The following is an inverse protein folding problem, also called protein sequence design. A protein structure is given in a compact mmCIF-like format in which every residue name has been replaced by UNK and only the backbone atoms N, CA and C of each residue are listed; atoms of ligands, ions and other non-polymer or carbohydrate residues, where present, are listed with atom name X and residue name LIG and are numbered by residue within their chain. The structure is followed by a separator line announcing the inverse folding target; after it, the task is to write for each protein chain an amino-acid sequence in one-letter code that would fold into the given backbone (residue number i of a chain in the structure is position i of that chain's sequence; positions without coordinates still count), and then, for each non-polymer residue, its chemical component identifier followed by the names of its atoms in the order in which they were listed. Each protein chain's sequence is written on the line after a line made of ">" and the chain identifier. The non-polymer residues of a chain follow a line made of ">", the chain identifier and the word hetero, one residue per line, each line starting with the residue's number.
data_IF_505512397634
#
_entry.id   IF_505512397634
#
_cell.length_a   1.000
_cell.length_b   1.000
_cell.length_c   1.000
_cell.angle_alpha   90.00
_cell.angle_beta   90.00
_cell.angle_gamma   90.00
#
_symmetry.space_group_name_H-M   'P 1'
#
loop_
_entity.id
_entity.type
_entity.pdbx_description
1 polymer ?
#
# COMPACT_ATOMS: atom_id res chain seq x y z
N UNK A 1 -59.24 1.22 -12.83
CA UNK A 1 -58.32 1.72 -12.04
C UNK A 1 -56.99 2.41 -12.40
N UNK A 2 -56.35 3.25 -12.70
CA UNK A 2 -55.79 3.72 -13.68
C UNK A 2 -54.13 2.90 -14.03
N UNK A 3 -53.82 2.69 -15.43
CA UNK A 3 -52.66 2.22 -15.82
C UNK A 3 -51.39 3.18 -14.55
N UNK A 4 -51.77 4.51 -14.19
CA UNK A 4 -50.94 4.77 -13.97
C UNK A 4 -50.35 4.27 -12.52
N UNK A 5 -51.27 3.70 -11.95
CA UNK A 5 -51.00 3.13 -10.64
C UNK A 5 -50.20 1.88 -10.66
N UNK A 6 -49.37 0.74 -12.14
CA UNK A 6 -48.97 0.01 -12.43
C UNK A 6 -47.85 0.46 -13.06
N UNK A 7 -47.61 1.82 -13.36
CA UNK A 7 -46.61 2.30 -13.77
C UNK A 7 -45.63 2.27 -13.02
N UNK A 8 -46.42 3.07 -11.62
CA UNK A 8 -45.68 3.78 -10.62
C UNK A 8 -44.98 2.59 -9.52
N UNK A 9 -45.70 1.50 -9.57
CA UNK A 9 -45.53 0.45 -8.92
C UNK A 9 -43.70 -0.03 -9.45
N UNK A 10 -44.15 -0.52 -11.21
CA UNK A 10 -43.16 -1.20 -11.59
C UNK A 10 -41.88 0.12 -11.79
N UNK A 11 -42.03 1.17 -11.41
CA UNK A 11 -41.23 2.59 -11.36
C UNK A 11 -40.57 2.58 -9.98
N UNK A 12 -40.92 1.90 -8.55
CA UNK A 12 -41.03 1.88 -7.50
C UNK A 12 -40.29 0.67 -7.16
N UNK A 13 -40.70 -0.21 -8.32
CA UNK A 13 -39.59 -1.96 -7.60
C UNK A 13 -38.51 -1.79 -8.94
N UNK A 14 -38.20 -1.06 -9.86
CA UNK A 14 -37.21 -1.11 -10.68
C UNK A 14 -36.07 0.07 -9.84
N UNK A 15 -36.59 0.58 -9.36
CA UNK A 15 -35.95 2.15 -8.06
C UNK A 15 -35.77 1.57 -6.97
N UNK A 16 -36.57 0.52 -6.64
CA UNK A 16 -35.54 -0.90 -5.10
C UNK A 16 -34.59 -1.77 -5.89
N UNK A 17 -34.48 -2.35 -7.52
CA UNK A 17 -33.42 -2.96 -8.13
C UNK A 17 -32.64 -2.16 -8.70
N UNK A 18 -32.48 -1.02 -8.43
CA UNK A 18 -31.25 -0.11 -9.19
C UNK A 18 -30.51 0.35 -7.83
N UNK A 19 -30.97 -0.02 -6.94
CA UNK A 19 -29.99 -0.09 -5.32
C UNK A 19 -29.29 -1.54 -5.43
N UNK A 20 -29.59 -2.31 -5.52
CA UNK A 20 -29.11 -3.59 -5.54
C UNK A 20 -27.96 -3.85 -6.71
N UNK A 21 -27.64 -3.06 -6.92
CA UNK A 21 -25.91 -3.78 -7.71
C UNK A 21 -24.80 -3.44 -8.32
N UNK A 22 -24.56 -1.75 -7.06
CA UNK A 22 -23.31 -1.28 -7.03
C UNK A 22 -23.12 -1.88 -5.39
N UNK A 23 -22.03 -3.11 -5.51
CA UNK A 23 -21.72 -3.63 -4.79
C UNK A 23 -20.66 -2.42 -4.64
N UNK A 24 -20.27 -1.59 -3.25
CA UNK A 24 -19.83 -0.53 -2.89
C UNK A 24 -18.51 -0.77 -2.50
N UNK A 25 -17.60 -1.41 -3.29
CA UNK A 25 -15.99 -1.85 -3.02
C UNK A 25 -15.23 -1.04 -2.87
N UNK A 26 -15.40 0.01 -2.17
CA UNK A 26 -14.26 1.28 -1.89
C UNK A 26 -14.42 1.99 -0.55
N UNK A 27 -13.96 2.30 0.15
CA UNK A 27 -13.86 3.60 1.00
C UNK A 27 -15.22 4.77 1.06
N UNK A 28 -15.52 4.71 2.25
CA UNK A 28 -16.66 5.62 1.71
C UNK A 28 -16.16 7.14 2.46
N UNK A 29 -16.23 7.97 1.62
CA UNK A 29 -16.23 9.12 1.12
C UNK A 29 -16.55 10.17 2.26
N UNK A 30 -15.65 10.97 2.80
CA UNK A 30 -15.84 12.32 3.84
C UNK A 30 -17.65 13.06 3.68
N UNK A 31 -17.67 13.09 2.36
CA UNK A 31 -18.69 14.09 2.11
C UNK A 31 -20.01 13.40 2.74
N UNK A 32 -20.39 11.64 2.92
CA UNK A 32 -21.68 10.79 3.48
C UNK A 32 -21.53 11.82 5.09
N UNK A 33 -20.42 12.46 5.82
CA UNK A 33 -20.31 13.28 7.34
C UNK A 33 -21.28 14.04 6.85
N UNK A 34 -21.26 14.76 5.96
CA UNK A 34 -22.53 16.28 5.95
C UNK A 34 -23.84 16.17 5.92
N UNK A 35 -24.15 14.98 5.30
CA UNK A 35 -25.50 14.33 5.62
C UNK A 35 -26.03 14.23 7.57
N UNK A 36 -25.23 14.05 8.36
CA UNK A 36 -25.08 13.83 9.42
C UNK A 36 -25.29 14.93 10.19
N UNK A 37 -25.02 16.10 9.71
CA UNK A 37 -25.08 17.47 10.63
C UNK A 37 -23.41 17.83 11.10
N UNK A 38 -22.41 17.95 9.55
CA UNK A 38 -21.01 18.02 10.26
C UNK A 38 -20.58 19.18 8.49
N UNK A 39 -20.17 19.90 8.56
CA UNK A 39 -20.05 21.01 7.82
C UNK A 39 -18.72 20.75 6.82
N UNK A 40 -18.56 21.51 5.56
CA UNK A 40 -17.53 21.68 4.65
C UNK A 40 -16.24 21.67 5.63
N UNK A 41 -16.24 22.73 6.04
CA UNK A 41 -14.98 23.24 7.18
C UNK A 41 -14.14 22.00 8.06
N UNK A 42 -15.15 20.99 8.76
CA UNK A 42 -14.98 19.87 9.68
C UNK A 42 -13.94 19.06 8.70
N UNK A 43 -14.53 18.65 7.46
CA UNK A 43 -14.17 17.98 6.43
C UNK A 43 -12.45 18.31 6.23
N UNK A 44 -12.87 19.52 5.43
CA UNK A 44 -11.25 20.35 5.42
C UNK A 44 -10.18 20.25 5.91
N UNK A 45 -10.49 20.32 7.70
CA UNK A 45 -9.75 20.01 8.94
C UNK A 45 -9.64 18.31 8.73
N UNK A 46 -10.40 17.57 8.44
CA UNK A 46 -10.02 15.90 8.74
C UNK A 46 -9.37 15.62 7.51
N UNK A 47 -9.29 16.65 6.26
CA UNK A 47 -8.31 15.94 5.34
C UNK A 47 -6.89 16.58 5.10
N UNK A 48 -7.02 17.84 6.40
CA UNK A 48 -5.33 18.68 6.35
C UNK A 48 -5.07 17.32 7.81
N UNK A 49 -5.73 17.17 8.56
CA UNK A 49 -5.12 15.96 9.77
C UNK A 49 -4.71 14.85 9.21
N UNK A 50 -4.98 14.36 7.31
CA UNK A 50 -4.35 13.10 6.59
C UNK A 50 -5.58 12.16 7.22
N UNK A 51 -6.77 12.64 7.32
CA UNK A 51 -8.03 11.15 7.49
C UNK A 51 -8.68 11.51 6.56
N UNK A 52 -8.84 10.72 4.98
CA UNK A 52 -9.30 10.92 3.91
C UNK A 52 -10.64 10.62 3.64
N UNK A 53 -11.04 9.32 4.49
CA UNK A 53 -12.25 8.51 4.51
C UNK A 53 -12.92 8.03 5.78
N UNK A 54 -14.28 7.42 5.58
CA UNK A 54 -14.87 7.38 7.44
C UNK A 54 -14.57 6.63 7.81
N UNK A 55 -13.75 5.34 7.42
CA UNK A 55 -13.18 4.83 7.65
C UNK A 55 -11.71 4.87 8.64
N UNK A 56 -11.13 5.82 7.96
CA UNK A 56 -10.02 6.05 8.90
C UNK A 56 -10.60 7.24 9.71
N UNK A 57 -11.50 7.71 9.96
CA UNK A 57 -12.07 8.86 10.99
C UNK A 57 -12.69 7.47 11.84
N UNK A 58 -13.70 6.19 11.54
CA UNK A 58 -13.88 5.53 12.67
C UNK A 58 -12.77 4.71 13.09
N UNK A 59 -11.58 4.55 12.96
CA UNK A 59 -10.34 3.78 13.32
C UNK A 59 -9.30 4.40 14.13
N UNK A 60 -9.62 6.08 13.61
CA UNK A 60 -8.35 7.06 14.71
C UNK A 60 -8.80 7.29 15.93
N UNK A 61 -7.58 6.65 16.87
CA UNK A 61 -8.08 6.88 18.17
C UNK A 61 -8.65 8.27 18.60
N UNK A 62 -9.31 8.54 19.42
CA UNK A 62 -10.24 10.00 19.92
C UNK A 62 -8.83 10.74 20.14
N UNK A 63 -7.55 10.33 20.71
CA UNK A 63 -5.95 10.87 20.97
C UNK A 63 -5.88 11.82 19.58
N UNK A 64 -5.68 10.96 18.28
CA UNK A 64 -5.85 11.16 17.11
C UNK A 64 -6.66 12.68 16.17
N UNK A 65 -7.58 12.34 16.30
CA UNK A 65 -9.19 13.75 16.30
C UNK A 65 -8.48 15.06 17.21
N UNK A 66 -8.24 14.78 18.42
CA UNK A 66 -8.07 15.75 19.47
C UNK A 66 -6.75 17.05 18.84
N UNK A 67 -5.39 16.22 18.66
CA UNK A 67 -4.61 17.09 18.27
C UNK A 67 -4.50 17.39 16.81
N UNK A 68 -5.82 17.39 15.80
CA UNK A 68 -6.22 18.52 14.64
C UNK A 68 -6.78 19.20 15.29
N UNK A 69 -6.00 20.50 15.01
CA UNK A 69 -5.74 21.80 15.55
C UNK A 69 -7.20 22.29 14.51
N UNK A 70 -8.48 22.79 15.91
CA UNK A 70 -9.83 23.31 15.03
C UNK A 70 -10.72 22.25 15.82
N UNK A 71 -10.81 21.22 15.97
CA UNK A 71 -11.07 20.38 16.38
C UNK A 71 -11.53 20.13 17.99
N UNK A 72 -12.91 20.63 18.62
CA UNK A 72 -13.17 20.49 19.78
C UNK A 72 -13.59 18.52 20.72
N UNK A 73 -13.62 18.57 21.75
CA UNK A 73 -13.56 17.37 22.37
C UNK A 73 -14.78 16.86 21.67
N UNK A 74 -16.28 17.82 21.68
CA UNK A 74 -17.50 17.53 21.41
C UNK A 74 -17.68 16.66 19.69
N UNK A 75 -17.05 17.78 19.68
CA UNK A 75 -16.91 17.51 17.85
C UNK A 75 -16.29 16.02 17.33
N UNK A 76 -15.29 15.62 17.84
CA UNK A 76 -14.36 14.50 17.53
C UNK A 76 -15.70 13.41 18.23
N UNK A 77 -16.23 13.57 19.72
CA UNK A 77 -17.17 12.69 19.82
C UNK A 77 -18.46 12.37 19.09
N UNK A 78 -18.94 13.43 18.39
CA UNK A 78 -19.56 13.00 17.62
C UNK A 78 -19.02 12.57 15.98
N UNK A 79 -17.97 12.99 15.65
CA UNK A 79 -17.51 12.45 14.48
C UNK A 79 -17.42 11.03 14.76
N UNK A 80 -16.71 10.21 16.04
CA UNK A 80 -16.98 9.11 16.17
C UNK A 80 -17.62 8.00 16.03
N UNK A 81 -18.91 8.94 16.69
CA UNK A 81 -20.23 8.25 17.25
C UNK A 81 -20.84 7.86 15.29
N UNK A 82 -20.92 9.11 14.52
CA UNK A 82 -21.45 9.27 13.16
C UNK A 82 -20.63 7.92 12.54
N UNK A 83 -19.34 8.12 12.47
CA UNK A 83 -18.57 7.50 11.46
C UNK A 83 -18.53 5.45 12.16
N UNK A 84 -19.03 5.49 13.65
CA UNK A 84 -18.90 4.24 14.02
C UNK A 84 -20.54 3.48 13.49
N UNK A 85 -21.71 4.44 13.27
CA UNK A 85 -22.78 4.03 12.78
C UNK A 85 -22.78 3.64 11.07
N UNK A 86 -22.14 4.65 10.48
CA UNK A 86 -21.76 4.47 8.99
C UNK A 86 -21.27 3.35 8.73
N UNK A 87 -19.90 2.80 9.24
CA UNK A 87 -19.04 1.43 9.07
C UNK A 87 -19.40 0.09 9.95
N UNK A 88 -20.35 0.37 10.76
CA UNK A 88 -21.11 -1.23 11.05
C UNK A 88 -20.19 -1.78 11.72
N UNK A 89 -19.54 -0.62 13.08
CA UNK A 89 -18.00 -1.84 13.76
C UNK A 89 -19.19 -2.29 14.69
N UNK A 90 -18.83 -3.85 14.77
CA UNK A 90 -19.74 -4.60 15.55
C UNK A 90 -19.02 -6.09 15.63
N UNK A 91 -19.69 -6.82 16.62
CA UNK A 91 -19.73 -8.54 16.03
C UNK A 91 -19.90 -8.85 14.87
N UNK A 92 -19.93 -9.96 13.92
CA UNK A 92 -20.06 -10.52 13.19
C UNK A 92 -20.16 -11.75 13.83
N UNK A 93 -21.26 -12.58 12.94
CA UNK A 93 -20.87 -14.11 13.03
C UNK A 93 -20.02 -14.53 11.78
N UNK A 94 -19.56 -15.70 12.74
CA UNK A 94 -17.88 -16.30 12.01
C UNK A 94 -18.21 -16.66 10.01
N UNK A 95 -19.84 -17.26 10.19
CA UNK A 95 -20.18 -17.49 8.68
C UNK A 95 -20.12 -15.90 7.83
N UNK A 96 -20.97 -15.11 8.15
CA UNK A 96 -20.48 -13.73 7.33
C UNK A 96 -19.50 -13.40 7.46
N UNK A 97 -18.01 -13.61 8.06
CA UNK A 97 -16.49 -12.94 8.04
C UNK A 97 -16.45 -14.09 7.32
N UNK A 98 -16.35 -15.78 6.97
CA UNK A 98 -16.31 -16.34 5.84
C UNK A 98 -16.62 -15.38 4.45
N UNK A 99 -18.03 -15.18 4.23
CA UNK A 99 -18.43 -15.10 3.34
C UNK A 99 -17.61 -13.56 2.66
N UNK A 100 -17.59 -12.59 3.97
CA UNK A 100 -16.65 -11.63 3.13
C UNK A 100 -15.41 -11.49 2.62
N UNK A 101 -14.76 -12.85 3.53
CA UNK A 101 -13.28 -13.27 3.12
C UNK A 101 -13.34 -13.96 1.75
N UNK A 102 -14.23 -14.69 1.90
CA UNK A 102 -14.40 -15.32 0.25
C UNK A 102 -14.19 -14.20 -0.96
N UNK A 103 -14.77 -13.18 -0.69
CA UNK A 103 -14.78 -12.18 -1.96
C UNK A 103 -14.00 -11.37 -1.89
N UNK A 104 -12.70 -11.42 -1.28
CA UNK A 104 -11.24 -10.79 -1.25
C UNK A 104 -10.54 -11.13 -2.48
N UNK A 105 -10.24 -9.89 -3.48
CA UNK A 105 -9.57 -9.91 -4.31
C UNK A 105 -7.91 -11.06 -4.21
N UNK A 106 -7.50 -11.70 -4.99
CA UNK A 106 -6.58 -12.13 -5.02
C UNK A 106 -5.67 -12.57 -6.70
N UNK A 107 -4.91 -11.82 -6.71
CA UNK A 107 -3.95 -11.60 -7.82
C UNK A 107 -2.65 -12.11 -8.00
N UNK A 108 -2.83 -13.01 -9.28
CA UNK A 108 -1.26 -13.61 -9.95
C UNK A 108 -0.02 -12.93 -9.55
N UNK A 109 0.86 -14.05 -8.95
CA UNK A 109 2.60 -13.84 -9.33
C UNK A 109 3.16 -13.51 -10.35
N UNK A 110 2.40 -14.05 -11.42
CA UNK A 110 3.13 -14.36 -12.73
C UNK A 110 3.38 -16.16 -13.07
N UNK A 111 3.35 -16.88 -11.71
CA UNK A 111 3.65 -18.35 -11.93
C UNK A 111 2.73 -18.76 -11.16
N UNK A 112 2.35 -20.19 -12.17
CA UNK A 112 1.38 -20.84 -11.07
C UNK A 112 1.91 -21.48 -9.87
N UNK A 113 2.96 -22.45 -10.22
CA UNK A 113 3.54 -22.66 -8.60
C UNK A 113 3.35 -21.64 -7.55
N UNK A 114 3.65 -20.89 -7.52
CA UNK A 114 3.47 -19.93 -6.87
C UNK A 114 2.05 -19.44 -5.97
N UNK A 115 1.47 -19.44 -7.49
CA UNK A 115 -0.47 -18.89 -7.43
C UNK A 115 -0.83 -20.22 -6.56
N UNK A 116 -0.18 -21.28 -6.89
CA UNK A 116 -0.80 -22.40 -6.19
C UNK A 116 -0.15 -22.88 -4.79
N UNK A 117 0.76 -22.02 -4.42
CA UNK A 117 1.27 -22.19 -3.07
C UNK A 117 0.63 -21.44 -2.05
N UNK A 118 -0.13 -19.80 -2.44
CA UNK A 118 -0.71 -18.84 -2.01
C UNK A 118 -1.66 -18.97 -2.12
N UNK A 119 -2.62 -20.30 -3.07
CA UNK A 119 -3.81 -20.63 -2.85
C UNK A 119 -5.10 -19.35 -3.75
N UNK A 120 -4.09 -18.72 -4.92
CA UNK A 120 -4.35 -17.79 -5.46
C UNK A 120 -3.86 -16.46 -5.83
N UNK A 121 -2.46 -16.85 -5.13
CA UNK A 121 -1.58 -15.24 -5.27
C UNK A 121 -1.61 -14.27 -4.56
N UNK A 122 -1.44 -13.09 -4.41
CA UNK A 122 -1.07 -12.23 -3.71
C UNK A 122 -2.84 -11.70 -3.22
N UNK A 123 -3.04 -11.68 -1.89
CA UNK A 123 -3.94 -11.64 -1.33
C UNK A 123 -4.36 -10.06 -1.06
N UNK A 124 -5.44 -9.21 -1.46
CA UNK A 124 -5.62 -7.58 -0.92
C UNK A 124 -6.21 -7.86 0.42
N UNK A 125 -6.13 -6.59 0.94
CA UNK A 125 -6.55 -5.86 2.55
C UNK A 125 -5.22 -7.36 3.90
N UNK A 126 -3.84 -7.29 3.07
CA UNK A 126 -3.41 -8.16 3.95
C UNK A 126 -1.99 -7.32 3.88
N UNK A 127 -0.87 -7.56 4.71
CA UNK A 127 0.55 -7.20 4.67
C UNK A 127 1.33 -8.67 4.26
N UNK A 128 1.54 -8.66 3.55
CA UNK A 128 2.98 -9.50 2.58
C UNK A 128 4.29 -9.21 2.91
N UNK A 129 4.49 -10.25 3.84
CA UNK A 129 6.37 -9.53 3.58
C UNK A 129 7.16 -10.87 2.94
N UNK A 130 7.88 -9.84 1.80
CA UNK A 130 8.92 -10.98 1.01
C UNK A 130 10.21 -10.84 2.22
N UNK A 131 11.00 -11.42 2.43
CA UNK A 131 12.18 -10.94 2.85
C UNK A 131 13.47 -12.42 2.21
N UNK A 132 14.78 -11.76 2.66
CA UNK A 132 15.84 -13.22 1.75
C UNK A 132 17.04 -12.48 1.27
N UNK A 133 18.01 -13.44 1.07
CA UNK A 133 19.08 -12.62 0.77
C UNK A 133 18.86 -11.73 -0.79
N UNK A 134 20.31 -11.39 -1.02
CA UNK A 134 20.59 -10.30 -2.02
C UNK A 134 20.63 -11.48 -3.01
N UNK A 135 19.80 -10.84 -4.35
CA UNK A 135 19.84 -11.44 -5.84
C UNK A 135 18.58 -12.25 -5.93
N UNK A 136 17.71 -13.21 -4.63
CA UNK A 136 16.72 -13.86 -4.41
C UNK A 136 15.54 -13.34 -5.40
N UNK A 137 15.55 -12.29 -5.68
CA UNK A 137 14.09 -11.67 -6.64
C UNK A 137 13.45 -10.68 -6.30
N UNK A 138 13.50 -10.38 -5.16
CA UNK A 138 12.28 -9.58 -3.98
C UNK A 138 11.90 -8.57 -4.97
N UNK A 139 12.67 -7.53 -5.73
CA UNK A 139 12.38 -6.31 -6.39
C UNK A 139 11.81 -7.10 -7.96
N UNK A 140 12.05 -8.19 -8.40
CA UNK A 140 11.53 -8.64 -9.53
C UNK A 140 10.18 -9.27 -9.44
N UNK A 141 9.80 -9.88 -8.03
CA UNK A 141 8.60 -10.38 -8.05
C UNK A 141 7.40 -9.06 -7.70
N UNK A 142 8.30 -7.53 -6.78
CA UNK A 142 7.41 -6.53 -6.79
C UNK A 142 7.30 -5.83 -8.23
N UNK A 143 7.76 -5.73 -9.50
CA UNK A 143 7.82 -5.58 -10.13
C UNK A 143 6.69 -6.00 -11.41
N UNK A 144 6.86 -7.73 -10.91
CA UNK A 144 5.92 -8.37 -11.59
C UNK A 144 4.30 -8.29 -11.21
N UNK A 145 4.31 -7.61 -9.63
CA UNK A 145 2.87 -7.79 -8.84
C UNK A 145 2.70 -6.20 -9.03
N UNK A 146 3.37 -5.20 -10.02
CA UNK A 146 3.50 -3.77 -10.12
C UNK A 146 2.35 -3.97 -11.41
N UNK A 147 2.25 -4.71 -12.18
CA UNK A 147 1.67 -5.32 -13.90
C UNK A 147 0.62 -5.81 -13.21
N UNK A 148 0.73 -6.84 -12.94
CA UNK A 148 -0.46 -7.88 -12.62
C UNK A 148 -1.57 -7.75 -11.70
N UNK A 149 -1.66 -6.71 -10.83
CA UNK A 149 -2.34 -5.94 -10.50
C UNK A 149 -3.43 -5.49 -10.90
N UNK A 150 -2.99 -5.21 -12.21
CA UNK A 150 -3.85 -4.26 -13.17
C UNK A 150 -4.51 -5.05 -13.88
N UNK A 151 -4.83 -6.29 -13.73
CA UNK A 151 -5.36 -7.17 -15.17
C UNK A 151 -6.35 -7.22 -14.25
N UNK A 152 -7.41 -7.58 -15.50
CA UNK A 152 -8.92 -7.66 -15.47
C UNK A 152 -9.15 -8.73 -14.36
N UNK A 153 -9.95 -8.71 -13.78
CA UNK A 153 -10.27 -10.01 -12.22
C UNK A 153 -10.66 -11.52 -13.20
N UNK A 154 -11.44 -11.46 -14.48
CA UNK A 154 -11.06 -12.88 -14.92
C UNK A 154 -9.28 -12.98 -15.72
N UNK A 155 -8.47 -12.48 -15.70
CA UNK A 155 -7.26 -12.85 -15.70
C UNK A 155 -6.29 -13.14 -14.07
N UNK A 156 -6.96 -13.13 -13.09
CA UNK A 156 -6.42 -13.01 -11.64
C UNK A 156 -5.90 -11.60 -11.73
N UNK A 157 -6.16 -10.70 -11.89
CA UNK A 157 -5.73 -9.72 -11.89
C UNK A 157 -6.45 -8.95 -10.66
N UNK A 158 -6.44 -7.60 -9.97
CA UNK A 158 -6.59 -6.93 -9.09
C UNK A 158 -7.36 -5.64 -9.66
N UNK A 159 -7.59 -5.20 -11.45
CA UNK A 159 -8.21 -4.07 -11.80
C UNK A 159 -7.82 -2.79 -11.06
N UNK A 160 -6.90 -2.50 -10.53
CA UNK A 160 -6.32 -1.35 -9.96
C UNK A 160 -4.74 -0.62 -9.81
N UNK A 161 -5.06 0.58 -9.72
CA UNK A 161 -3.62 0.73 -9.98
C UNK A 161 -2.17 0.33 -9.32
N UNK A 162 -1.11 0.61 -9.25
CA UNK A 162 -0.24 0.31 -8.09
C UNK A 162 0.39 1.83 -7.44
N UNK A 163 0.55 1.61 -6.14
CA UNK A 163 1.74 2.67 -5.39
C UNK A 163 2.94 2.13 -5.05
N UNK A 164 3.78 2.73 -5.53
CA UNK A 164 5.30 1.92 -5.51
C UNK A 164 5.75 3.49 -4.30
N UNK A 165 6.58 2.64 -3.36
CA UNK A 165 7.34 3.54 -1.93
C UNK A 165 8.96 2.77 -2.07
N UNK A 166 9.70 3.44 -3.07
CA UNK A 166 11.10 3.02 -3.18
C UNK A 166 12.08 3.56 -2.19
N UNK A 167 12.90 2.67 -1.39
CA UNK A 167 13.93 3.46 -0.40
C UNK A 167 15.62 3.32 -1.19
N UNK A 168 15.37 2.28 -2.14
CA UNK A 168 16.83 1.68 -2.42
C UNK A 168 17.33 2.09 -3.77
N UNK A 169 16.23 3.04 -4.71
CA UNK A 169 16.49 3.14 -6.04
C UNK A 169 16.03 2.08 -6.84
N UNK A 170 16.10 1.34 -6.46
CA UNK A 170 16.08 -0.20 -7.18
C UNK A 170 14.56 -0.26 -8.53
N UNK A 171 13.60 0.69 -8.11
CA UNK A 171 12.42 0.24 -9.48
C UNK A 171 13.14 0.98 -11.10
N UNK A 172 12.68 -0.33 -11.76
CA UNK A 172 13.05 -0.16 -13.11
C UNK A 172 11.64 0.17 -14.01
N UNK A 173 11.67 1.32 -14.22
CA UNK A 173 10.73 1.32 -15.69
C UNK A 173 10.76 0.59 -16.67
N UNK A 174 12.01 -0.17 -17.09
CA UNK A 174 12.16 -0.75 -18.47
C UNK A 174 11.84 -2.34 -17.98
N UNK A 175 11.89 -2.56 -16.57
CA UNK A 175 11.02 -3.99 -16.45
C UNK A 175 9.28 -4.06 -16.48
N UNK A 176 9.31 -3.20 -16.06
CA UNK A 176 7.41 -2.60 -16.53
C UNK A 176 6.90 -3.10 -17.54
N UNK A 177 7.69 -2.67 -18.98
CA UNK A 177 7.74 -2.30 -20.10
C UNK A 177 7.96 -4.28 -20.36
N UNK A 178 9.04 -4.85 -20.40
CA UNK A 178 9.04 -6.26 -20.18
C UNK A 178 8.36 -7.16 -20.17
N UNK A 179 7.24 -6.73 -19.00
CA UNK A 179 6.31 -7.44 -18.05
C UNK A 179 5.07 -7.37 -18.53
N UNK A 180 4.76 -5.70 -19.08
CA UNK A 180 3.33 -5.62 -19.34
C UNK A 180 3.38 -6.26 -20.57
N UNK A 181 3.73 -6.46 -21.79
CA UNK A 181 4.12 -7.02 -22.99
C UNK A 181 3.52 -8.43 -22.44
N UNK A 182 4.44 -9.20 -21.80
CA UNK A 182 3.98 -10.55 -21.64
C UNK A 182 2.60 -10.56 -21.06
N UNK A 183 2.04 -9.72 -20.32
CA UNK A 183 0.57 -10.21 -20.03
C UNK A 183 -0.34 -9.32 -20.98
N UNK A 184 -0.17 -8.66 -22.00
CA UNK A 184 -0.99 -8.25 -23.25
C UNK A 184 -1.41 -6.65 -23.23
N UNK A 185 -0.65 -6.53 -22.00
CA UNK A 185 -1.13 -4.65 -21.83
C UNK A 185 -0.37 -3.68 -22.70
N UNK A 186 -0.75 -2.40 -22.69
CA UNK A 186 -0.30 -1.50 -23.33
C UNK A 186 0.92 -0.89 -22.26
N UNK A 187 1.99 -0.79 -22.82
CA UNK A 187 3.18 -0.30 -21.78
C UNK A 187 3.10 1.17 -21.03
N UNK A 188 2.37 1.73 -22.25
CA UNK A 188 2.19 3.02 -21.49
C UNK A 188 1.16 2.99 -20.22
N UNK A 189 0.00 2.84 -20.88
CA UNK A 189 -1.29 2.79 -19.99
C UNK A 189 -0.68 2.37 -18.40
N UNK A 190 0.09 1.31 -18.19
CA UNK A 190 0.65 0.50 -17.48
C UNK A 190 1.59 1.28 -16.88
N UNK A 191 2.71 1.87 -17.23
CA UNK A 191 3.52 2.81 -16.61
C UNK A 191 2.33 4.02 -16.05
N UNK A 192 1.60 4.48 -16.40
CA UNK A 192 0.67 5.60 -15.96
C UNK A 192 -0.10 5.10 -14.80
N UNK A 193 -0.24 4.18 -14.64
CA UNK A 193 -1.24 3.41 -13.54
C UNK A 193 0.20 3.07 -12.31
N UNK A 194 1.02 3.58 -12.21
CA UNK A 194 2.00 3.46 -11.25
C UNK A 194 2.71 4.78 -10.46
N UNK A 195 1.93 4.99 -9.55
CA UNK A 195 2.37 6.26 -8.83
C UNK A 195 3.77 5.79 -8.21
N UNK A 196 4.97 6.24 -8.65
CA UNK A 196 6.02 6.40 -7.77
C UNK A 196 6.60 7.60 -7.01
N UNK A 197 6.82 6.92 -5.80
CA UNK A 197 8.19 7.97 -4.71
C UNK A 197 9.09 7.23 -4.08
N UNK A 198 10.12 7.85 -4.41
CA UNK A 198 11.21 7.76 -3.27
C UNK A 198 11.32 8.35 -2.15
N UNK A 199 11.64 7.29 -1.18
CA UNK A 199 11.77 8.16 0.58
C UNK A 199 13.76 8.40 0.31
N UNK A 200 13.98 9.59 0.50
CA UNK A 200 15.62 9.50 0.86
C UNK A 200 15.53 9.78 2.17
N UNK A 201 16.74 9.16 2.83
CA UNK A 201 17.60 10.09 3.72
C UNK A 201 17.71 11.49 3.72
N UNK A 202 16.85 12.41 4.75
CA UNK A 202 16.97 13.91 4.76
C UNK A 202 17.38 14.11 5.73
N UNK A 203 19.20 14.16 5.44
CA UNK A 203 19.85 15.05 6.22
C UNK A 203 19.67 16.32 6.25
N UNK A 204 19.10 17.19 7.15
CA UNK A 204 19.26 19.11 7.12
C UNK A 204 18.52 20.23 6.19
N UNK A 205 18.44 19.40 4.89
CA UNK A 205 18.83 20.28 3.64
C UNK A 205 17.61 20.07 2.63
N UNK A 206 16.72 19.42 3.12
CA UNK A 206 15.51 18.99 2.31
C UNK A 206 14.13 19.46 2.54
N UNK A 207 14.04 20.71 3.21
CA UNK A 207 12.78 21.63 3.19
C UNK A 207 12.20 22.48 2.37
N UNK A 208 13.28 23.06 1.35
CA UNK A 208 13.41 23.80 0.41
C UNK A 208 12.37 23.22 -0.76
N UNK A 209 11.77 21.89 -1.26
CA UNK A 209 11.24 21.53 -2.37
C UNK A 209 9.61 21.12 -1.61
N UNK A 210 9.70 21.34 -0.77
CA UNK A 210 7.56 21.23 -0.54
C UNK A 210 6.64 22.02 -1.65
N UNK A 211 6.55 22.56 -2.32
CA UNK A 211 5.58 22.71 -3.68
C UNK A 211 6.14 22.58 -5.33
N UNK A 212 6.94 21.32 -5.53
CA UNK A 212 7.05 21.41 -6.47
C UNK A 212 6.72 20.09 -7.55
N UNK A 213 5.62 19.13 -6.26
CA UNK A 213 5.59 18.14 -6.95
C UNK A 213 4.01 17.33 -6.61
N UNK A 214 3.29 18.71 -6.79
CA UNK A 214 1.68 18.76 -6.71
C UNK A 214 1.19 18.90 -8.27
N UNK A 215 2.12 18.62 -9.29
CA UNK A 215 1.58 19.41 -10.35
C UNK A 215 2.09 17.81 -11.78
N UNK A 216 1.21 16.95 -11.17
CA UNK A 216 1.18 15.97 -12.37
C UNK A 216 0.01 14.81 -12.53
N UNK A 217 -1.47 15.51 -12.18
CA UNK A 217 -2.62 15.19 -11.91
C UNK A 217 -3.98 15.92 -12.00
N UNK A 218 -3.34 16.91 -13.45
CA UNK A 218 -4.82 17.57 -14.30
C UNK A 218 -4.16 18.21 -15.52
N UNK A 219 -4.43 16.82 -16.32
CA UNK A 219 -4.42 17.52 -17.91
C UNK A 219 -5.13 16.30 -18.81
N UNK A 220 -6.55 16.03 -18.45
CA UNK A 220 -6.90 15.35 -19.68
C UNK A 220 -7.96 16.26 -20.12
N UNK A 221 -6.92 16.63 -21.93
CA UNK A 221 -7.76 17.15 -22.93
C UNK A 221 -6.77 17.47 -23.75
N UNK A 222 -7.01 16.83 -24.83
CA UNK A 222 -6.52 17.19 -26.03
C UNK A 222 -5.43 17.22 -26.86
N UNK A 223 -5.38 17.30 -28.54
CA UNK A 223 -4.12 16.76 -29.02
C UNK A 223 -3.72 18.11 -29.14
N UNK A 224 -2.48 17.95 -29.67
CA UNK A 224 -1.55 18.66 -30.69
C UNK A 224 0.12 18.21 -29.80
N UNK A 225 1.17 18.43 -31.30
CA UNK A 225 2.52 18.44 -31.19
C UNK A 225 3.64 19.15 -30.86
N UNK A 226 4.28 19.02 -30.44
CA UNK A 226 5.57 19.29 -30.78
C UNK A 226 6.45 20.77 -30.01
N UNK A 227 7.24 20.30 -29.72
CA UNK A 227 8.89 21.62 -29.24
C UNK A 227 9.12 21.76 -27.92
N UNK A 228 10.03 20.77 -27.52
CA UNK A 228 11.00 21.52 -26.32
C UNK A 228 11.62 22.96 -26.01
N UNK A 229 11.66 22.95 -24.85
CA UNK A 229 12.15 24.17 -24.26
C UNK A 229 12.45 24.17 -22.88
N UNK A 230 13.33 23.59 -21.80
CA UNK A 230 14.51 24.24 -21.50
C UNK A 230 14.21 25.95 -21.30
N UNK A 231 14.48 26.40 -19.67
CA UNK A 231 14.55 27.47 -19.28
C UNK A 231 13.53 27.79 -18.66
N UNK A 232 13.02 28.10 -17.57
CA UNK A 232 13.22 29.50 -17.02
C UNK A 232 13.57 29.68 -15.33
N UNK A 233 14.64 29.65 -14.84
CA UNK A 233 14.74 30.02 -13.40
C UNK A 233 15.28 31.93 -13.17
N UNK A 234 13.75 32.33 -12.48
CA UNK A 234 14.26 33.72 -11.75
C UNK A 234 13.31 33.64 -10.92
N UNK A 235 13.26 34.37 -9.89
CA UNK A 235 13.04 35.24 -8.88
C UNK A 235 12.02 34.86 -8.13
N UNK A 236 11.20 34.40 -7.14
CA UNK A 236 10.85 35.12 -6.04
C UNK A 236 11.47 35.23 -4.68
N UNK A 237 11.23 36.41 -4.16
CA UNK A 237 11.64 36.95 -3.17
C UNK A 237 10.33 36.78 -2.26
N UNK A 238 10.62 35.82 -1.25
CA UNK A 238 9.62 35.79 0.42
C UNK A 238 10.19 35.62 1.49
N UNK A 239 10.46 37.04 2.15
CA UNK A 239 10.61 36.82 3.27
C UNK A 239 9.47 36.77 4.19
N UNK A 240 9.88 35.87 5.59
CA UNK A 240 9.18 35.80 6.70
C UNK A 240 9.29 34.82 7.85
N UNK A 241 10.06 35.76 9.01
CA UNK A 241 10.59 34.72 9.41
C UNK A 241 9.01 33.84 10.76
N UNK A 242 9.73 32.80 11.03
CA UNK A 242 8.96 32.05 12.27
C UNK A 242 9.59 31.03 13.01
N UNK A 243 10.14 30.95 13.48
CA UNK A 243 10.92 29.74 14.35
C UNK A 243 10.04 29.30 14.89
N UNK A 244 9.88 28.00 13.91
CA UNK A 244 8.91 27.10 14.86
C UNK A 244 10.02 25.54 15.05
N UNK A 245 10.73 25.56 15.51
CA UNK A 245 11.69 24.13 15.88
C UNK A 245 11.79 23.36 15.28
N UNK A 246 12.03 23.32 13.78
CA UNK A 246 12.64 21.89 13.26
C UNK A 246 12.71 20.91 13.37
N UNK A 247 11.58 19.95 14.41
CA UNK A 247 12.32 18.68 14.53
C UNK A 247 12.84 18.31 13.08
N UNK A 248 13.96 17.53 13.63
CA UNK A 248 14.80 16.69 12.37
C UNK A 248 13.75 15.64 12.03
N UNK A 249 12.85 16.07 10.48
CA UNK A 249 12.76 15.50 9.53
C UNK A 249 13.82 13.78 9.68
N UNK A 250 13.34 12.71 10.22
CA UNK A 250 13.95 11.45 10.11
C UNK A 250 13.68 10.97 8.58
N UNK A 251 14.59 10.11 8.02
CA UNK A 251 14.38 9.33 6.76
C UNK A 251 12.86 7.92 6.94
N UNK A 252 12.58 7.75 8.05
CA UNK A 252 11.57 7.08 8.01
C UNK A 252 9.93 8.09 8.87
N UNK A 253 10.49 9.49 8.96
CA UNK A 253 9.76 10.13 8.86
C UNK A 253 8.91 10.51 7.32
N UNK A 254 10.01 10.73 6.68
CA UNK A 254 9.37 10.89 5.16
C UNK A 254 8.93 9.67 4.60
N UNK A 255 8.91 8.30 4.93
CA UNK A 255 7.86 7.13 5.01
C UNK A 255 6.41 7.23 4.98
N UNK A 256 6.43 7.72 6.58
CA UNK A 256 5.17 8.01 7.17
C UNK A 256 5.07 9.28 6.18
N UNK A 257 5.26 10.33 5.96
CA UNK A 257 4.62 11.44 5.10
C UNK A 257 4.00 10.65 3.83
N UNK A 258 4.78 10.11 3.30
CA UNK A 258 4.61 9.21 2.17
C UNK A 258 3.26 8.57 2.09
N UNK A 259 3.05 7.41 3.26
CA UNK A 259 1.81 7.01 3.30
C UNK A 259 0.38 7.63 3.29
N UNK A 260 0.83 8.83 4.18
CA UNK A 260 -0.27 10.20 3.97
C UNK A 260 -0.63 10.67 2.87
N UNK A 261 0.03 11.06 2.25
CA UNK A 261 -0.23 11.37 0.92
C UNK A 261 -0.74 10.05 0.01
N UNK A 262 -0.11 8.62 0.21
CA UNK A 262 -0.67 7.67 -0.31
C UNK A 262 -2.34 7.20 -0.02
N UNK A 263 -2.39 7.74 0.96
CA UNK A 263 -4.03 7.78 1.89
C UNK A 263 -5.17 8.89 0.80
N UNK A 264 -4.35 10.32 0.77
CA UNK A 264 -5.10 11.05 -0.14
C UNK A 264 -5.71 10.72 -1.77
N UNK A 265 -4.31 9.56 -2.19
CA UNK A 265 -4.65 9.46 -3.86
C UNK A 265 -5.47 7.71 -3.49
N UNK A 266 -5.56 7.59 -3.03
CA UNK A 266 -5.86 5.90 -2.53
C UNK A 266 -7.64 6.61 -2.39
N UNK A 267 -8.26 7.28 -1.82
CA UNK A 267 -9.47 7.89 -1.39
C UNK A 267 -10.47 8.67 -3.38
N UNK A 268 -9.62 8.97 -4.09
CA UNK A 268 -9.78 9.61 -5.22
C UNK A 268 -9.91 8.53 -6.22
N UNK A 269 -8.76 7.61 -6.55
CA UNK A 269 -8.88 6.64 -7.53
C UNK A 269 -8.86 5.03 -6.53
N UNK A 270 -9.21 4.30 -7.62
CA UNK A 270 -8.58 2.68 -7.09
C UNK A 270 -7.45 2.49 -7.30
N UNK A 271 -6.89 2.11 -6.19
CA UNK A 271 -5.59 0.73 -6.09
C UNK A 271 -5.86 -0.04 -5.68
N UNK A 272 -5.17 -0.68 -6.31
CA UNK A 272 -5.24 -2.45 -5.61
C UNK A 272 -3.93 -2.95 -4.75
N UNK A 273 -2.77 -2.51 -5.05
CA UNK A 273 -1.31 -2.47 -4.52
C UNK A 273 -0.33 -1.24 -4.19
N UNK A 274 0.21 -1.80 -2.97
CA UNK A 274 1.05 -1.02 -2.36
C UNK A 274 2.43 -1.67 -2.20
N UNK A 275 3.24 -1.10 -2.91
CA UNK A 275 4.59 -1.72 -2.28
C UNK A 275 5.47 -0.66 -1.59
N UNK A 276 5.69 -1.30 -0.85
CA UNK A 276 7.39 -0.64 -0.12
C UNK A 276 8.92 -1.64 -0.47
N UNK A 277 9.43 -0.88 -1.14
CA UNK A 277 11.02 -1.76 -1.69
C UNK A 277 12.21 -0.47 -1.02
N UNK A 278 12.91 -1.04 -0.07
CA UNK A 278 12.40 -1.57 1.00
C UNK A 278 11.71 -1.55 2.49
N UNK A 279 11.21 -1.93 3.24
CA UNK A 279 10.48 -1.33 4.48
C UNK A 279 11.64 -1.24 5.77
N UNK A 280 12.62 -1.79 5.67
CA UNK A 280 13.94 -1.63 6.81
C UNK A 280 14.92 -1.06 5.87
N UNK A 281 15.05 -0.74 4.91
CA UNK A 281 16.85 0.17 4.45
C UNK A 281 17.19 1.20 5.05
N UNK A 282 16.04 2.00 5.52
CA UNK A 282 16.14 3.39 5.89
C UNK A 282 16.67 3.50 7.42
N UNK A 283 15.54 2.19 7.81
CA UNK A 283 15.87 2.40 9.65
C UNK A 283 17.22 1.82 10.05
N UNK A 284 18.21 0.79 8.77
CA UNK A 284 19.46 0.77 9.30
C UNK A 284 20.31 1.48 9.55
N UNK A 285 20.42 2.58 8.69
CA UNK A 285 21.53 3.59 8.29
C UNK A 285 21.28 4.53 9.25
N UNK A 286 20.03 4.43 9.85
CA UNK A 286 19.88 6.24 10.51
C UNK A 286 19.79 5.80 12.46
N UNK A 287 19.44 4.63 12.12
CA UNK A 287 19.41 4.10 13.77
C UNK A 287 20.97 2.84 13.71
N UNK A 288 21.85 4.00 14.56
CA UNK A 288 23.08 2.82 14.44
C UNK A 288 23.28 2.81 15.87
N UNK A 289 23.70 0.94 15.92
CA UNK A 289 24.23 0.68 17.35
C UNK A 289 22.66 0.23 18.32
N UNK A 290 22.98 -0.18 19.78
CA UNK A 290 22.12 -0.60 20.66
C UNK A 290 21.22 0.37 21.04
N UNK A 291 21.93 1.10 21.17
CA UNK A 291 21.19 2.45 22.18
C UNK A 291 20.01 3.09 21.72
N UNK A 292 19.70 3.13 20.19
CA UNK A 292 18.55 3.37 19.45
C UNK A 292 17.79 2.39 19.26
N UNK A 293 18.20 0.94 19.49
CA UNK A 293 17.13 -0.16 19.56
C UNK A 293 15.56 0.47 19.74
N UNK A 294 15.43 0.76 20.96
CA UNK A 294 14.01 1.07 21.14
C UNK A 294 13.23 2.33 20.50
N UNK A 295 14.09 3.00 20.23
CA UNK A 295 13.51 4.30 19.21
C UNK A 295 12.99 3.91 18.01
N UNK A 296 13.93 3.01 17.36
CA UNK A 296 13.85 2.31 15.84
C UNK A 296 12.23 1.60 15.83
N UNK A 297 12.55 0.36 16.82
CA UNK A 297 11.55 -0.80 16.80
C UNK A 297 9.91 0.08 17.08
N UNK A 298 10.22 1.11 18.02
CA UNK A 298 8.75 1.65 18.31
C UNK A 298 8.56 2.40 17.05
N UNK A 299 9.40 3.18 16.10
CA UNK A 299 9.23 3.95 14.64
C UNK A 299 8.38 3.11 13.84
N UNK A 300 9.32 1.92 13.41
CA UNK A 300 9.38 0.80 12.63
C UNK A 300 7.74 0.39 13.13
N UNK A 301 7.01 -0.12 14.29
CA UNK A 301 5.99 -0.32 14.78
C UNK A 301 4.54 0.92 14.43
N UNK A 302 4.79 1.86 14.46
CA UNK A 302 4.29 2.99 13.40
C UNK A 302 3.83 2.88 12.22
N UNK A 303 5.14 2.53 11.56
CA UNK A 303 5.02 2.83 10.36
C UNK A 303 4.29 1.30 9.86
N UNK A 304 4.36 0.04 10.11
CA UNK A 304 3.63 -0.87 9.90
C UNK A 304 2.08 -0.72 10.47
N UNK A 305 1.82 -0.30 11.68
CA UNK A 305 0.44 0.38 11.88
C UNK A 305 -0.12 0.65 10.74
N UNK A 306 0.36 1.69 10.24
CA UNK A 306 -0.36 2.50 8.85
C UNK A 306 -0.26 1.83 7.84
N UNK A 307 0.82 1.06 7.62
CA UNK A 307 0.48 0.10 6.30
C UNK A 307 -0.92 -0.63 6.61
N UNK A 308 -0.68 -1.79 7.31
CA UNK A 308 -2.24 -2.34 7.81
C UNK A 308 -3.25 -1.89 7.81
N UNK A 309 -3.62 -0.37 8.45
CA UNK A 309 -4.56 0.75 8.12
C UNK A 309 -4.85 1.38 7.06
N UNK A 310 -4.12 1.32 5.63
CA UNK A 310 -4.15 1.31 4.67
C UNK A 310 -4.87 -0.06 3.83
N UNK A 311 -3.85 -1.32 4.16
CA UNK A 311 -4.70 -2.19 3.57
C UNK A 311 -6.36 -2.44 4.49
N UNK A 312 -6.34 -1.91 5.56
CA UNK A 312 -7.90 -2.61 6.01
C UNK A 312 -8.79 -1.52 5.53
N UNK A 313 -8.54 -0.07 5.28
CA UNK A 313 -9.54 1.34 4.77
C UNK A 313 -9.39 0.78 3.38
N UNK A 314 -8.54 0.56 2.38
CA UNK A 314 -8.78 0.79 1.30
C UNK A 314 -8.98 -0.72 0.66
N UNK A 315 -8.78 -1.41 1.00
CA UNK A 315 -8.94 -3.14 0.95
C UNK A 315 -7.82 -3.42 -0.25
N UNK A 316 -6.49 -2.73 0.23
CA UNK A 316 -5.27 -3.13 -1.53
C UNK A 316 -4.30 -4.06 -0.86
N UNK A 317 -4.04 -4.69 -1.51
CA UNK A 317 -2.86 -5.44 -1.03
C UNK A 317 -1.65 -4.70 -0.61
N UNK A 318 -0.76 -5.52 0.77
CA UNK A 318 0.60 -4.40 1.16
C UNK A 318 1.44 -5.26 0.34
N UNK A 319 2.73 -5.02 0.05
CA UNK A 319 3.78 -6.00 -0.28
C UNK A 319 4.99 -5.17 0.16
N UNK A 320 5.79 -5.43 1.48
CA UNK A 320 6.84 -4.97 1.89
C UNK A 320 7.77 -5.75 1.85
N UNK A 321 9.14 -5.19 0.90
CA UNK A 321 10.66 -6.36 1.12
C UNK A 321 11.21 -6.00 2.18
N UNK A 322 12.01 -6.78 2.87
CA UNK A 322 12.87 -7.15 3.57
C UNK A 322 14.06 -7.41 3.26
N UNK A 323 15.27 -7.27 4.50
CA UNK A 323 16.41 -7.93 4.35
C UNK A 323 16.96 -8.67 5.37
N UNK A 324 17.73 -9.82 5.43
CA UNK A 324 18.37 -10.64 6.21
C UNK A 324 19.79 -10.24 6.53
N UNK A 325 19.78 -10.64 7.80
CA UNK A 325 21.44 -10.43 8.72
C UNK A 325 21.52 -11.83 9.05
N UNK A 326 22.92 -12.13 9.28
CA UNK A 326 23.56 -13.29 9.49
C UNK A 326 23.44 -12.66 11.42
N UNK A 327 23.34 -13.96 11.77
CA UNK A 327 23.53 -14.28 13.63
C UNK A 327 24.49 -14.49 13.81
N UNK A 328 25.74 -13.48 14.36
CA UNK A 328 26.63 -13.92 14.91
C UNK A 328 27.41 -13.64 16.21
N UNK A 329 26.32 -14.49 17.00
CA UNK A 329 26.16 -15.00 18.35
C UNK A 329 27.11 -16.07 18.89
N UNK A 330 27.90 -15.07 19.51
CA UNK A 330 29.67 -16.58 19.85
C UNK A 330 29.23 -17.52 21.21
N UNK A 331 28.61 -18.56 20.17
CA UNK A 331 29.08 -19.91 20.76
C UNK A 331 29.48 -20.37 19.30
N UNK A 332 30.78 -21.71 19.68
CA UNK A 332 31.22 -22.17 18.74
C UNK A 332 30.63 -23.71 18.63
N UNK A 333 29.04 -23.50 17.91
CA UNK A 333 28.34 -24.28 17.41
C UNK A 333 28.94 -24.55 16.11
N UNK A 334 29.83 -25.98 16.37
CA UNK A 334 30.23 -26.17 14.36
C UNK A 334 29.66 -27.18 14.08
N UNK A 335 28.27 -27.04 13.94
CA UNK A 335 27.16 -27.68 13.12
C UNK A 335 25.94 -26.65 12.72
N UNK A 336 25.92 -25.37 12.95
CA UNK A 336 24.28 -24.53 12.75
C UNK A 336 25.29 -23.49 11.50
N UNK A 337 25.53 -23.85 10.26
CA UNK A 337 26.22 -23.13 9.50
C UNK A 337 24.80 -21.54 9.44
N UNK A 338 25.46 -20.41 9.64
CA UNK A 338 24.86 -18.72 8.71
C UNK A 338 23.43 -18.94 8.76
N UNK A 339 22.86 -19.37 10.45
CA UNK A 339 21.46 -19.00 10.44
C UNK A 339 21.25 -17.19 9.71
N UNK A 340 20.36 -17.37 9.26
CA UNK A 340 19.87 -15.85 8.29
C UNK A 340 18.20 -15.46 9.26
N UNK A 341 18.30 -14.39 9.69
CA UNK A 341 17.27 -14.14 10.33
C UNK A 341 17.02 -12.55 9.18
N UNK A 342 15.27 -12.48 9.45
CA UNK A 342 14.87 -11.22 8.51
C UNK A 342 15.04 -10.15 9.65
N UNK A 343 14.90 -9.25 9.13
CA UNK A 343 15.73 -7.40 9.67
C UNK A 343 13.91 -7.39 10.78
N UNK A 344 13.73 -6.59 11.67
CA UNK A 344 13.14 -5.80 12.33
C UNK A 344 12.55 -6.63 13.88
N UNK A 345 12.81 -7.90 13.93
CA UNK A 345 12.93 -8.96 14.98
C UNK A 345 10.87 -9.03 15.30
N UNK A 346 10.82 -9.19 16.51
CA UNK A 346 9.42 -9.55 16.66
C UNK A 346 8.58 -8.76 16.52
N UNK A 347 8.63 -7.34 15.68
CA UNK A 347 7.48 -6.31 15.46
C UNK A 347 7.23 -6.60 14.23
N UNK A 348 8.30 -7.13 13.26
CA UNK A 348 8.10 -7.03 12.25
C UNK A 348 7.05 -8.53 11.99
N UNK A 349 7.63 -9.12 12.72
CA UNK A 349 7.02 -10.83 12.78
C UNK A 349 5.92 -10.88 12.90
N UNK A 350 5.08 -9.76 14.04
CA UNK A 350 3.83 -9.86 14.31
C UNK A 350 3.18 -9.05 13.23
N UNK A 351 3.77 -8.02 12.62
CA UNK A 351 3.06 -7.04 11.85
C UNK A 351 2.45 -7.72 10.67
N UNK A 352 3.01 -8.52 10.22
CA UNK A 352 3.08 -9.15 8.74
C UNK A 352 2.05 -10.36 8.84
N UNK A 353 1.28 -10.24 8.33
CA UNK A 353 0.56 -11.62 8.30
C UNK A 353 1.04 -13.06 7.31
N UNK A 354 1.62 -12.52 6.23
CA UNK A 354 2.07 -13.89 5.28
C UNK A 354 3.44 -13.06 5.29
N UNK A 355 4.23 -14.03 5.17
CA UNK A 355 5.75 -14.11 5.44
C UNK A 355 6.53 -14.72 4.13
N UNK A 356 7.20 -14.52 3.23
CA UNK A 356 7.66 -15.37 2.35
C UNK A 356 9.39 -14.99 2.31
N UNK A 357 9.57 -16.55 2.29
CA UNK A 357 11.48 -16.71 2.22
C UNK A 357 11.91 -17.10 1.04
N UNK A 358 12.57 -16.21 0.11
CA UNK A 358 13.30 -16.27 -0.90
C UNK A 358 14.50 -16.76 -1.12
N UNK A 359 15.07 -17.79 -1.49
CA UNK A 359 16.24 -18.07 -1.90
C UNK A 359 16.67 -18.47 -2.99
N UNK A 360 17.93 -18.11 -3.38
CA UNK A 360 18.16 -18.97 -4.49
C UNK A 360 18.74 -20.35 -4.85
N UNK A 361 17.91 -20.69 -5.90
CA UNK A 361 17.64 -22.26 -6.38
C UNK A 361 19.04 -22.61 -7.19
N UNK A 362 19.29 -23.37 -8.36
CA UNK A 362 20.17 -23.83 -9.10
C UNK A 362 19.88 -23.06 -10.89
N UNK A 363 20.78 -22.17 -11.07
CA UNK A 363 21.14 -21.68 -12.08
C UNK A 363 20.02 -20.13 -12.17
N UNK A 364 19.33 -20.42 -12.64
CA UNK A 364 17.85 -18.96 -12.92
C UNK A 364 17.25 -19.14 -11.85
N UNK A 365 16.64 -20.52 -11.44
CA UNK A 365 15.15 -20.58 -10.51
C UNK A 365 15.55 -19.99 -9.06
N UNK A 366 14.78 -19.44 -8.60
CA UNK A 366 14.27 -19.34 -7.01
C UNK A 366 13.24 -20.26 -6.44
N UNK A 367 13.26 -20.19 -4.93
CA UNK A 367 12.65 -21.21 -3.83
C UNK A 367 11.76 -20.12 -2.96
N UNK A 368 10.38 -19.89 -2.98
CA UNK A 368 9.90 -18.84 -2.51
C UNK A 368 9.37 -20.55 -1.30
N UNK A 369 9.77 -20.27 0.04
CA UNK A 369 9.04 -20.77 1.14
C UNK A 369 8.24 -19.78 1.53
N UNK A 370 6.77 -20.50 1.74
CA UNK A 370 6.07 -20.06 3.44
C UNK A 370 6.67 -20.10 4.90
N UNK A 371 6.85 -18.89 5.10
CA UNK A 371 7.70 -18.55 6.52
C UNK A 371 6.42 -18.62 7.88
N UNK A 372 5.54 -17.75 7.09
CA UNK A 372 4.67 -17.50 8.25
C UNK A 372 2.96 -17.21 7.51
N UNK A 373 2.12 -17.80 8.12
CA UNK A 373 0.71 -17.12 7.29
C UNK A 373 -0.23 -17.96 8.31
N UNK A 374 -1.37 -17.29 8.60
CA UNK A 374 -2.93 -17.98 9.21
C UNK A 374 -3.21 -18.47 8.61
N UNK A 375 -2.99 -18.89 7.64
CA UNK A 375 -4.09 -19.98 6.80
C UNK A 375 -3.18 -21.08 5.85
N UNK A 376 -2.07 -20.68 5.56
CA UNK A 376 -1.33 -21.34 4.59
C UNK A 376 -0.59 -22.39 5.14
N UNK A 377 -0.14 -23.30 4.97
CA UNK A 377 0.97 -24.27 5.36
C UNK A 377 2.05 -24.01 4.79
N UNK A 378 2.93 -24.72 5.54
CA UNK A 378 4.02 -24.03 5.39
C UNK A 378 4.44 -25.28 3.87
N UNK A 379 4.87 -24.68 2.79
CA UNK A 379 5.57 -25.10 2.07
C UNK A 379 6.49 -24.19 1.02
N UNK A 380 6.64 -24.79 -0.38
CA UNK A 380 7.75 -24.55 -0.60
C UNK A 380 7.43 -24.38 -2.49
N UNK A 381 7.74 -23.27 -3.61
CA UNK A 381 7.51 -23.56 -4.66
C UNK A 381 8.55 -22.94 -5.35
N UNK A 382 8.78 -23.33 -6.71
CA UNK A 382 10.22 -22.75 -7.59
C UNK A 382 9.39 -21.82 -8.91
N UNK A 383 10.33 -20.89 -9.13
CA UNK A 383 9.76 -20.01 -9.56
C UNK A 383 11.11 -19.25 -10.45
N UNK A 384 11.35 -19.17 -11.56
CA UNK A 384 12.15 -17.99 -12.32
C UNK A 384 11.81 -16.85 -12.22
N UNK A 385 13.02 -15.88 -12.98
CA UNK A 385 13.66 -14.82 -13.40
C UNK A 385 13.76 -14.41 -14.66
N UNK A 386 12.88 -14.61 -15.35
CA UNK A 386 12.81 -14.50 -17.03
C UNK A 386 12.88 -12.64 -17.26
N UNK A 387 12.67 -12.37 -18.66
CA UNK A 387 12.65 -11.01 -19.28
C UNK A 387 11.26 -10.44 -19.26
N UNK A 388 10.28 -11.37 -19.21
CA UNK A 388 9.03 -11.46 -18.86
C UNK A 388 8.82 -11.16 -17.04
N UNK A 389 9.43 -10.84 -16.24
CA UNK A 389 9.14 -10.99 -14.86
C UNK A 389 9.35 -12.41 -14.50
N UNK A 390 8.46 -12.55 -13.24
CA UNK A 390 8.59 -13.75 -12.61
C UNK A 390 7.42 -14.76 -13.48
N UNK A 391 8.06 -15.98 -13.27
CA UNK A 391 7.44 -17.33 -14.43
C UNK A 391 7.95 -18.34 -13.87
N UNK A 392 7.58 -19.32 -14.23
CA UNK A 392 7.77 -20.87 -14.27
C UNK A 392 9.05 -21.24 -14.41
N UNK A 393 9.19 -22.28 -13.73
CA UNK A 393 10.52 -22.67 -13.90
C UNK A 393 10.40 -24.25 -14.47
N UNK A 394 10.62 -23.81 -15.64
CA UNK A 394 11.10 -25.42 -17.09
C UNK A 394 12.47 -25.63 -16.62
N UNK A 395 12.06 -27.08 -15.87
CA UNK A 395 13.48 -27.96 -16.20
C UNK A 395 13.94 -28.15 -17.47
N UNK A 396 15.43 -27.36 -17.69
CA UNK A 396 15.91 -27.65 -19.32
C UNK A 396 16.92 -28.93 -19.42
#
# INVERSE_FOLDING_TARGET
>A
MSSTVQETRQAQEQQLQDVGEDLQTGPLKLEHLLAKGLTKKDLDLLKEGGLHTVECVAFAPLKTLLAIKGISEQKAAKLKQVSKELCSLGFCSAQEYLEARANLIKFTTGSVQLDSLLKGGIETGNLTELFGEFRTGKTQLCHTLAVSCQLPVEQSGGEGKCLWIDTEGTFRPERIVSIAKRFGLDPGDCLDNIAYARAYNCGETCVKGKQAAAFACTGFAGSCAGFIRIFFLQSFHLQSKESTLVHDITSPDHQLELLTQAGAMMAESRFALLIVDSATGLYRSEFAGRGELASRQMHLCRFLRCLQRIADTYGVAVVVSNQVVAKVDNGPSLFNSNEKLPIGGNIMAHASQTRLYLRKGKGESRICKIYDSPSLPEGEAVFAIGEGGIGDYEDS
#
